data_IF_281325527394
#
_entry.id   IF_281325527394
#
_cell.length_a   1.000
_cell.length_b   1.000
_cell.length_c   1.000
_cell.angle_alpha   90.00
_cell.angle_beta   90.00
_cell.angle_gamma   90.00
#
_symmetry.space_group_name_H-M   'P 1'
#
loop_
_entity.id
_entity.type
_entity.pdbx_description
1 polymer ?
#
# COMPACT_ATOMS: atom_id res chain seq x y z
N UNK A 1 27.64 8.35 13.64
CA UNK A 1 27.23 6.69 13.08
C UNK A 1 25.83 6.64 12.37
N UNK A 2 25.83 6.32 11.29
CA UNK A 2 24.25 6.95 10.18
C UNK A 2 23.75 5.35 10.33
N UNK A 3 22.39 6.02 11.49
CA UNK A 3 21.24 4.76 11.50
C UNK A 3 19.92 5.47 10.90
N UNK A 4 19.37 4.54 10.51
CA UNK A 4 18.14 4.52 9.62
C UNK A 4 17.19 3.67 9.94
N UNK A 5 15.64 4.30 10.82
CA UNK A 5 14.67 3.46 11.43
C UNK A 5 13.48 3.76 10.38
N UNK A 6 13.16 2.36 10.20
CA UNK A 6 11.70 2.39 9.05
C UNK A 6 10.59 1.64 9.66
N UNK A 7 9.60 2.24 8.98
CA UNK A 7 8.50 1.90 9.48
C UNK A 7 8.13 0.45 8.05
N UNK A 8 7.96 -0.99 8.74
CA UNK A 8 7.47 -1.72 7.69
C UNK A 8 6.41 -1.19 6.93
N UNK A 9 6.13 -1.98 5.59
CA UNK A 9 4.85 -1.91 4.75
C UNK A 9 3.85 -1.98 5.62
N UNK A 10 2.51 -1.66 5.29
CA UNK A 10 0.93 -2.41 5.46
C UNK A 10 0.73 -1.94 7.09
N UNK A 11 0.99 -0.82 7.22
CA UNK A 11 0.44 -0.50 8.57
C UNK A 11 -0.91 0.61 7.98
N UNK A 12 -1.54 0.84 8.85
CA UNK A 12 -2.84 1.43 8.57
C UNK A 12 -2.46 3.54 8.36
N UNK A 13 -2.60 3.72 7.27
CA UNK A 13 -2.36 4.73 6.44
C UNK A 13 -2.63 6.09 7.46
N UNK A 14 -3.63 6.07 8.17
CA UNK A 14 -4.41 6.82 8.40
C UNK A 14 -4.21 7.34 9.74
N UNK A 15 -3.49 6.42 10.60
CA UNK A 15 -2.95 6.55 11.92
C UNK A 15 -1.64 6.51 12.08
N UNK A 16 -1.13 7.70 12.39
CA UNK A 16 0.71 8.07 12.79
C UNK A 16 1.12 6.58 13.31
N UNK A 17 2.40 6.19 12.70
CA UNK A 17 3.02 5.24 13.53
C UNK A 17 4.29 6.12 14.67
N UNK A 18 4.27 6.37 15.40
CA UNK A 18 5.10 7.53 16.07
C UNK A 18 5.97 6.99 16.50
N UNK A 19 6.71 5.59 16.54
CA UNK A 19 7.70 4.85 17.13
C UNK A 19 8.93 5.28 17.04
N UNK A 20 9.11 4.81 15.42
CA UNK A 20 10.29 5.65 14.93
C UNK A 20 10.83 7.49 14.94
N UNK A 21 9.36 8.19 14.95
CA UNK A 21 9.83 9.32 15.30
C UNK A 21 10.29 9.84 16.74
N UNK A 22 9.70 9.29 17.39
CA UNK A 22 9.82 9.82 18.96
C UNK A 22 11.62 8.79 19.04
N UNK A 23 11.49 7.61 18.56
CA UNK A 23 13.22 7.21 18.51
C UNK A 23 14.23 8.16 17.84
N UNK A 24 14.01 8.62 16.57
CA UNK A 24 14.43 9.14 15.66
C UNK A 24 15.04 11.02 16.72
N UNK A 25 13.75 11.37 17.28
CA UNK A 25 14.35 12.49 18.17
C UNK A 25 14.93 12.61 19.27
N UNK A 26 15.12 11.24 20.04
CA UNK A 26 15.59 10.80 21.17
C UNK A 26 17.23 10.56 20.79
N UNK A 27 17.43 9.56 19.86
CA UNK A 27 18.75 9.57 18.96
C UNK A 27 19.58 10.92 18.76
N UNK A 28 19.03 11.64 18.17
CA UNK A 28 18.98 12.93 17.54
C UNK A 28 19.60 13.59 18.53
N UNK A 29 18.84 14.08 19.94
CA UNK A 29 19.15 14.69 21.33
C UNK A 29 20.58 14.23 21.94
N UNK A 30 21.07 13.01 21.75
CA UNK A 30 21.95 11.85 21.86
C UNK A 30 23.01 12.40 20.64
N UNK A 31 23.16 13.07 20.21
CA UNK A 31 24.27 13.11 19.04
C UNK A 31 24.64 11.90 18.00
N UNK A 32 23.36 11.11 17.83
CA UNK A 32 23.49 10.16 16.68
C UNK A 32 22.59 11.09 15.52
N UNK A 33 23.79 10.53 14.50
CA UNK A 33 22.55 10.69 12.78
C UNK A 33 21.73 9.48 12.82
N UNK A 34 20.77 10.22 12.76
CA UNK A 34 19.19 9.07 12.64
C UNK A 34 19.05 9.73 11.62
N UNK A 35 18.29 8.86 10.60
CA UNK A 35 16.85 9.23 9.91
C UNK A 35 16.13 8.31 9.67
N UNK A 36 14.61 8.88 9.35
CA UNK A 36 13.92 7.78 9.12
C UNK A 36 13.02 7.80 7.99
N UNK A 37 12.20 6.43 7.73
CA UNK A 37 11.61 6.24 6.56
C UNK A 37 10.01 5.50 6.26
N UNK A 38 9.48 5.90 5.79
CA UNK A 38 8.12 5.15 6.11
C UNK A 38 7.84 4.31 4.91
N UNK A 39 8.19 3.07 5.06
CA UNK A 39 7.89 1.86 3.63
C UNK A 39 6.71 1.79 3.35
N UNK A 40 6.15 2.21 4.24
CA UNK A 40 4.75 1.81 3.98
C UNK A 40 3.46 2.58 3.28
N UNK A 41 4.29 4.08 3.29
CA UNK A 41 3.22 5.06 2.55
C UNK A 41 3.86 4.68 1.61
N UNK A 42 4.97 4.74 0.81
CA UNK A 42 5.73 5.10 0.29
C UNK A 42 5.73 3.61 -1.19
N UNK A 43 5.84 2.25 -0.60
CA UNK A 43 5.10 1.35 -1.06
C UNK A 43 3.69 1.29 -1.80
N UNK A 44 2.36 1.59 -1.27
CA UNK A 44 1.36 2.41 -1.20
C UNK A 44 1.50 3.17 -2.44
N UNK A 45 1.77 4.30 -2.06
CA UNK A 45 2.27 5.13 -3.17
C UNK A 45 2.51 4.95 -4.74
N UNK A 46 3.77 3.66 -4.45
CA UNK A 46 4.46 3.15 -5.72
C UNK A 46 3.27 2.73 -6.96
N UNK A 47 2.32 1.64 -5.35
CA UNK A 47 1.24 0.77 -5.91
C UNK A 47 0.41 1.30 -6.78
N UNK A 48 0.02 2.39 -6.06
CA UNK A 48 -1.24 3.43 -6.37
C UNK A 48 -0.57 4.67 -6.97
N UNK A 49 -0.05 4.25 -8.04
CA UNK A 49 0.73 5.49 -8.62
C UNK A 49 0.01 4.81 -10.40
N UNK A 50 0.51 5.31 -11.39
CA UNK A 50 0.21 5.34 -13.00
C UNK A 50 1.29 3.92 -13.14
N UNK A 51 2.25 4.26 -12.93
CA UNK A 51 3.68 3.31 -13.05
C UNK A 51 3.10 2.25 -12.74
N UNK A 52 3.02 2.24 -11.09
CA UNK A 52 2.21 0.71 -10.39
C UNK A 52 1.42 0.26 -10.99
N UNK A 53 0.08 0.96 -11.53
CA UNK A 53 -0.99 0.46 -11.77
C UNK A 53 -0.87 -0.27 -12.92
N UNK A 54 -0.04 0.38 -14.03
CA UNK A 54 0.25 -0.36 -15.41
C UNK A 54 1.10 -1.40 -15.13
N UNK A 55 2.80 -1.63 -14.29
CA UNK A 55 2.99 -2.49 -13.84
C UNK A 55 2.12 -3.93 -13.51
N UNK A 56 1.07 -3.58 -12.52
CA UNK A 56 0.14 -4.65 -12.15
C UNK A 56 -0.87 -5.13 -13.16
N UNK A 57 -1.63 -4.20 -13.85
CA UNK A 57 -2.13 -4.59 -15.30
C UNK A 57 -1.38 -5.44 -15.99
N UNK A 58 -0.18 -5.28 -16.51
CA UNK A 58 0.64 -5.90 -17.27
C UNK A 58 0.57 -7.12 -16.97
N UNK A 59 0.71 -7.89 -15.68
CA UNK A 59 1.14 -8.55 -14.96
C UNK A 59 -0.18 -9.72 -14.64
N UNK A 60 -1.20 -9.23 -14.52
CA UNK A 60 -2.76 -9.41 -14.85
C UNK A 60 -2.97 -10.76 -16.27
N UNK A 61 -2.64 -9.75 -17.28
CA UNK A 61 -3.49 -10.59 -18.49
C UNK A 61 -2.67 -12.16 -18.31
N UNK A 62 -1.66 -12.55 -17.61
CA UNK A 62 -1.49 -14.29 -17.36
C UNK A 62 -2.64 -14.86 -16.83
N UNK A 63 -3.46 -14.60 -16.27
CA UNK A 63 -4.52 -15.03 -15.78
C UNK A 63 -6.20 -14.96 -15.81
N UNK A 64 -5.87 -14.21 -16.98
CA UNK A 64 -7.22 -13.75 -17.64
C UNK A 64 -8.61 -15.24 -17.44
N UNK A 65 -7.83 -16.05 -17.36
CA UNK A 65 -9.09 -17.07 -17.84
C UNK A 65 -9.64 -17.52 -16.68
N UNK A 66 -9.23 -17.22 -15.41
CA UNK A 66 -9.83 -17.96 -13.47
C UNK A 66 -10.07 -16.53 -12.77
N UNK A 67 -10.69 -15.63 -13.56
CA UNK A 67 -10.51 -14.26 -12.98
C UNK A 67 -12.07 -14.37 -13.12
N UNK A 68 -12.89 -13.57 -11.66
CA UNK A 68 -14.03 -13.24 -11.54
C UNK A 68 -14.47 -12.24 -12.46
N UNK A 69 -15.88 -12.19 -12.72
CA UNK A 69 -16.39 -11.02 -13.28
C UNK A 69 -16.24 -9.35 -12.81
N UNK A 70 -15.96 -9.34 -11.62
CA UNK A 70 -15.53 -8.26 -11.19
C UNK A 70 -14.09 -8.13 -11.69
N UNK A 71 -13.12 -8.85 -11.20
CA UNK A 71 -11.89 -8.95 -11.80
C UNK A 71 -11.77 -8.41 -13.58
N UNK A 72 -12.16 -8.87 -13.79
CA UNK A 72 -12.32 -8.73 -16.10
C UNK A 72 -13.29 -7.30 -15.55
N UNK A 73 -14.33 -6.59 -15.28
CA UNK A 73 -14.35 -5.26 -15.49
C UNK A 73 -13.52 -4.48 -15.03
N UNK A 74 -12.57 -4.49 -13.80
CA UNK A 74 -11.49 -3.62 -13.37
C UNK A 74 -10.27 -3.93 -14.66
N UNK A 75 -10.55 -4.94 -14.80
CA UNK A 75 -9.17 -4.73 -16.61
C UNK A 75 -9.85 -4.10 -17.86
N UNK A 76 -11.09 -4.68 -18.09
CA UNK A 76 -11.73 -3.79 -19.22
C UNK A 76 -11.79 -2.54 -18.76
N UNK A 77 -11.59 -1.89 -17.56
CA UNK A 77 -11.59 -0.68 -17.14
C UNK A 77 -9.94 0.09 -17.01
N UNK A 78 -8.91 -0.29 -17.20
CA UNK A 78 -7.63 -0.55 -16.91
C UNK A 78 -6.85 1.04 -17.17
N UNK A 79 -7.52 1.51 -18.37
CA UNK A 79 -6.87 2.81 -18.99
C UNK A 79 -7.44 4.05 -18.13
N UNK A 80 -8.87 3.54 -17.23
CA UNK A 80 -9.70 4.96 -16.65
C UNK A 80 -8.96 4.42 -15.11
N UNK A 81 -8.50 3.45 -14.28
CA UNK A 81 -7.89 3.48 -13.21
C UNK A 81 -6.43 4.08 -13.26
N UNK A 82 -5.56 3.69 -14.67
CA UNK A 82 -4.22 4.06 -14.74
C UNK A 82 -4.29 5.98 -14.95
N UNK A 83 -5.33 6.42 -15.55
CA UNK A 83 -5.53 8.00 -15.56
C UNK A 83 -5.82 8.60 -14.72
N UNK A 84 -6.52 7.99 -13.62
CA UNK A 84 -7.40 9.15 -12.66
C UNK A 84 -6.60 8.71 -11.69
N UNK A 85 -5.53 7.87 -11.49
CA UNK A 85 -5.49 6.82 -9.93
C UNK A 85 -4.35 8.18 -8.99
N UNK A 86 -3.17 9.32 -9.98
CA UNK A 86 -2.54 9.79 -9.39
C UNK A 86 -3.54 11.27 -8.89
N UNK A 87 -4.46 11.30 -9.51
CA UNK A 87 -5.40 12.57 -9.25
C UNK A 87 -6.30 12.43 -7.94
N UNK A 88 -6.47 11.02 -7.65
CA UNK A 88 -7.42 10.61 -6.62
C UNK A 88 -6.35 10.79 -5.72
N UNK A 89 -4.77 10.35 -5.66
CA UNK A 89 -4.12 10.41 -4.54
C UNK A 89 -3.75 11.70 -4.31
N UNK A 90 -3.55 12.77 -4.96
CA UNK A 90 -3.97 14.39 -4.47
C UNK A 90 -4.92 14.78 -3.77
N UNK A 91 -5.59 13.93 -4.80
CA UNK A 91 -7.02 14.97 -3.73
C UNK A 91 -7.13 13.96 -2.35
N UNK A 92 -6.64 12.88 -1.63
CA UNK A 92 -6.60 12.51 -0.77
C UNK A 92 -5.65 12.57 0.54
N UNK A 93 -4.11 13.20 -0.46
CA UNK A 93 -3.41 14.06 0.18
C UNK A 93 -3.69 15.49 0.52
N UNK A 94 -4.82 15.67 -0.06
CA UNK A 94 -5.31 17.56 0.22
C UNK A 94 -4.65 18.70 -0.96
N UNK A 95 -3.88 18.19 -1.99
CA UNK A 95 -2.63 18.55 -3.07
C UNK A 95 -4.20 19.37 -3.81
N UNK A 96 -5.05 18.73 -4.56
CA UNK A 96 -6.36 19.26 -5.07
C UNK A 96 -7.40 19.18 -4.35
N UNK A 97 -8.41 19.51 -3.52
CA UNK A 97 -9.57 19.81 -3.18
C UNK A 97 -10.42 19.81 -3.75
N UNK A 98 -10.68 20.84 -4.95
CA UNK A 98 -11.28 21.09 -5.82
C UNK A 98 -12.24 19.74 -6.62
N UNK A 99 -11.32 18.33 -6.59
CA UNK A 99 -11.93 17.30 -7.74
C UNK A 99 -13.12 16.95 -6.92
N UNK A 100 -13.27 17.03 -5.24
CA UNK A 100 -14.41 16.46 -4.53
C UNK A 100 -15.90 16.81 -5.34
N UNK A 101 -16.06 18.26 -5.85
CA UNK A 101 -17.46 18.09 -6.63
C UNK A 101 -17.02 16.78 -7.93
N UNK A 102 -16.53 16.63 -8.73
CA UNK A 102 -16.31 16.19 -9.66
C UNK A 102 -15.85 14.44 -9.39
N UNK A 103 -15.40 14.29 -8.58
CA UNK A 103 -16.05 12.87 -7.89
C UNK A 103 -17.15 12.45 -7.42
N UNK A 104 -17.56 13.20 -6.83
CA UNK A 104 -19.01 13.27 -6.50
C UNK A 104 -20.47 13.32 -7.74
N UNK A 105 -19.88 13.22 -8.49
CA UNK A 105 -20.93 12.89 -9.83
C UNK A 105 -20.81 11.55 -10.55
N UNK A 106 -19.68 11.37 -10.04
CA UNK A 106 -19.40 9.53 -10.05
C UNK A 106 -19.13 9.37 -11.65
N UNK A 107 -18.94 10.77 -12.86
CA UNK A 107 -18.89 9.94 -13.88
C UNK A 107 -17.53 10.38 -14.23
N UNK A 108 -16.52 10.32 -12.99
CA UNK A 108 -14.97 10.61 -13.35
C UNK A 108 -14.43 8.97 -13.17
N UNK A 109 -14.56 8.20 -12.32
CA UNK A 109 -13.98 7.32 -11.74
C UNK A 109 -14.37 5.77 -12.53
N UNK A 110 -13.95 4.84 -12.21
CA UNK A 110 -14.60 3.54 -12.99
C UNK A 110 -15.31 3.12 -11.32
N UNK A 111 -16.06 2.52 -11.06
CA UNK A 111 -17.20 1.66 -10.06
C UNK A 111 -17.43 0.40 -9.98
N UNK A 112 -16.44 -0.24 -9.69
CA UNK A 112 -16.50 -2.04 -9.75
C UNK A 112 -17.63 -2.33 -7.97
N UNK A 113 -17.33 -3.58 -7.92
CA UNK A 113 -18.29 -3.80 -6.80
C UNK A 113 -18.09 -3.26 -5.62
N UNK A 114 -16.93 -2.99 -5.28
CA UNK A 114 -17.37 -2.24 -3.51
C UNK A 114 -18.20 -1.12 -3.80
N UNK A 115 -18.42 -0.16 -4.86
CA UNK A 115 -19.88 0.75 -5.59
C UNK A 115 -20.67 0.47 -5.20
N UNK A 116 -21.75 -1.39 -5.03
CA UNK A 116 -22.88 -1.63 -4.77
C UNK A 116 -22.76 -1.98 -3.33
N UNK A 117 -22.17 -1.13 -2.26
CA UNK A 117 -22.66 -0.79 -1.23
C UNK A 117 -23.26 0.69 -0.88
N UNK A 118 -22.51 1.00 -1.46
CA UNK A 118 -22.62 2.95 -1.67
C UNK A 118 -24.35 3.38 -2.42
N UNK A 119 -24.58 2.70 -2.46
CA UNK A 119 -26.37 3.14 -2.32
C UNK A 119 -27.52 3.37 -1.42
N UNK A 120 -26.98 2.47 -0.48
CA UNK A 120 -27.58 2.33 0.85
C UNK A 120 -27.00 3.62 1.69
N UNK A 121 -26.01 4.16 1.37
CA UNK A 121 -24.80 5.20 2.05
C UNK A 121 -25.39 6.76 1.70
N UNK A 122 -25.71 6.39 0.73
CA UNK A 122 -25.62 8.25 -0.21
C UNK A 122 -26.58 8.91 0.81
N UNK A 123 -27.91 8.18 1.16
CA UNK A 123 -28.71 8.96 2.02
C UNK A 123 -28.47 9.54 3.60
N UNK A 124 -27.27 9.20 3.92
CA UNK A 124 -26.89 9.51 5.20
C UNK A 124 -25.72 10.35 5.13
N UNK A 125 -25.34 10.84 3.71
CA UNK A 125 -24.09 11.68 3.33
C UNK A 125 -25.26 13.25 3.77
N UNK A 126 -26.25 13.51 3.24
CA UNK A 126 -27.08 14.71 3.18
C UNK A 126 -26.96 15.65 4.59
N UNK A 127 -25.80 15.35 5.74
CA UNK A 127 -25.09 15.83 6.73
C UNK A 127 -23.57 15.64 6.48
N UNK A 128 -23.16 14.74 5.69
CA UNK A 128 -21.42 14.91 5.53
C UNK A 128 -21.23 15.95 4.22
N UNK A 129 -20.27 16.54 4.32
CA UNK A 129 -19.66 17.91 3.51
C UNK A 129 -19.69 17.00 1.95
N UNK A 130 -19.45 17.25 0.84
CA UNK A 130 -19.69 17.05 -0.07
C UNK A 130 -17.54 16.59 0.01
N UNK A 131 -16.46 16.87 0.34
CA UNK A 131 -15.70 16.63 0.32
C UNK A 131 -15.67 15.01 1.44
N UNK A 132 -16.06 14.83 2.15
CA UNK A 132 -16.21 13.70 2.83
C UNK A 132 -16.71 12.40 2.30
N UNK A 133 -18.27 13.11 1.51
CA UNK A 133 -18.41 12.10 0.20
C UNK A 133 -17.69 11.79 -0.90
N UNK A 134 -16.48 12.86 -1.05
CA UNK A 134 -15.55 12.38 -2.10
C UNK A 134 -14.24 11.15 -1.57
N UNK A 135 -14.06 11.96 -0.74
CA UNK A 135 -12.80 10.86 0.45
C UNK A 135 -13.33 9.03 0.42
N UNK A 136 -14.36 9.28 0.99
CA UNK A 136 -15.30 7.96 0.84
C UNK A 136 -16.08 7.15 -0.70
N UNK A 137 -15.76 7.64 -1.38
CA UNK A 137 -15.89 6.83 -3.08
C UNK A 137 -14.56 6.75 -3.07
N UNK A 138 -13.67 8.04 -3.25
CA UNK A 138 -12.00 7.60 -3.29
C UNK A 138 -11.58 6.44 -2.53
N UNK A 139 -11.74 5.96 -1.04
CA UNK A 139 -11.26 4.77 -0.97
C UNK A 139 -12.25 3.51 -1.26
N UNK A 140 -13.31 3.75 -1.85
CA UNK A 140 -14.42 2.68 -2.71
C UNK A 140 -13.20 2.33 -3.83
N UNK A 141 -12.87 3.07 -4.65
CA UNK A 141 -12.34 3.28 -5.84
C UNK A 141 -10.95 2.61 -5.20
N UNK A 142 -9.72 3.29 -4.48
CA UNK A 142 -8.78 2.13 -3.81
C UNK A 142 -8.95 0.78 -3.22
N UNK A 143 -10.14 0.52 -2.60
CA UNK A 143 -10.69 -1.25 -2.68
C UNK A 143 -10.56 -1.50 -3.67
N UNK A 144 -11.76 -1.10 -4.62
CA UNK A 144 -11.65 -2.04 -5.82
C UNK A 144 -10.15 -2.24 -6.56
N UNK A 145 -9.18 -1.65 -6.29
CA UNK A 145 -7.71 -1.79 -6.67
C UNK A 145 -7.26 -3.07 -5.35
N UNK A 146 -7.61 -2.43 -4.61
CA UNK A 146 -6.95 -3.36 -3.79
C UNK A 146 -7.36 -5.23 -3.69
N UNK A 147 -8.81 -5.28 -4.33
CA UNK A 147 -9.63 -6.81 -4.32
C UNK A 147 -8.84 -7.12 -5.77
N UNK A 148 -8.56 -6.30 -6.68
CA UNK A 148 -8.14 -7.05 -7.82
C UNK A 148 -6.35 -7.16 -7.55
N UNK A 149 -6.17 -6.67 -6.82
CA UNK A 149 -4.46 -6.79 -6.44
C UNK A 149 -4.79 -8.34 -6.03
N UNK A 150 -5.67 -8.48 -5.01
CA UNK A 150 -5.78 -9.82 -4.09
C UNK A 150 -5.90 -10.82 -5.27
N UNK A 151 -6.80 -10.56 -6.12
CA UNK A 151 -7.46 -11.97 -6.78
C UNK A 151 -6.27 -12.14 -7.63
N UNK A 152 -5.86 -11.44 -8.40
CA UNK A 152 -5.00 -11.13 -10.26
C UNK A 152 -3.85 -11.28 -9.88
N UNK A 153 -3.19 -10.95 -8.25
CA UNK A 153 -1.59 -10.60 -8.52
C UNK A 153 -1.03 -11.08 -7.26
N UNK A 154 -1.82 -11.20 -5.73
CA UNK A 154 -1.13 -11.71 -5.17
C UNK A 154 -2.23 -11.86 -3.71
N UNK A 155 -2.40 -12.75 -3.71
CA UNK A 155 -3.37 -13.69 -2.52
C UNK A 155 -3.33 -12.78 -1.02
N UNK A 156 -2.43 -12.61 -1.07
CA UNK A 156 -2.18 -12.31 0.19
C UNK A 156 -2.16 -10.72 0.38
N UNK A 157 -2.61 -10.16 -0.94
CA UNK A 157 -2.79 -8.64 -0.57
C UNK A 157 -3.59 -8.11 0.87
N UNK A 158 -3.29 -7.11 1.11
CA UNK A 158 -4.58 -6.23 1.79
C UNK A 158 -3.83 -4.90 1.69
N UNK A 159 -4.44 -4.12 1.87
CA UNK A 159 -3.93 -2.32 1.80
C UNK A 159 -3.67 -2.08 3.49
N UNK A 160 -3.84 -2.33 4.36
CA UNK A 160 -3.82 -2.30 5.83
C UNK A 160 -3.27 -3.52 6.82
N UNK A 161 -3.48 -5.05 5.68
CA UNK A 161 -3.17 -6.22 6.51
C UNK A 161 -2.84 -7.02 5.22
N UNK A 162 -1.29 -6.86 5.15
CA UNK A 162 -0.91 -8.38 4.61
C UNK A 162 -0.70 -9.49 5.11
N UNK A 163 -0.63 -10.25 4.63
CA UNK A 163 0.06 -11.88 5.43
C UNK A 163 -0.67 -11.54 7.18
N UNK A 164 -1.29 -10.96 6.89
CA UNK A 164 -1.35 -11.40 8.54
C UNK A 164 -1.58 -12.82 9.05
N UNK A 165 -2.86 -13.50 8.42
CA UNK A 165 -2.94 -14.88 8.23
C UNK A 165 -1.56 -15.77 8.92
N UNK A 166 -0.30 -15.42 8.03
CA UNK A 166 0.59 -15.99 8.28
C UNK A 166 1.13 -15.89 9.28
N UNK A 167 1.15 -14.85 10.66
CA UNK A 167 1.58 -14.22 11.40
C UNK A 167 0.95 -14.33 12.77
N UNK A 168 -0.52 -14.87 12.50
CA UNK A 168 -2.04 -15.47 13.94
C UNK A 168 -1.79 -16.99 14.16
N UNK A 169 -0.67 -18.05 12.96
CA UNK A 169 -0.83 -19.31 13.74
C UNK A 169 0.51 -19.17 14.79
N UNK A 170 -0.36 -19.35 16.02
CA UNK A 170 0.47 -19.44 16.85
C UNK A 170 1.57 -20.61 17.24
N UNK A 171 1.44 -21.56 16.04
CA UNK A 171 2.13 -23.05 16.97
C UNK A 171 3.18 -23.00 15.79
N UNK A 172 3.42 -22.10 15.13
CA UNK A 172 5.06 -22.48 14.59
C UNK A 172 5.22 -21.15 13.65
N UNK A 173 6.73 -21.15 13.14
CA UNK A 173 6.62 -20.23 12.37
C UNK A 173 7.15 -20.99 10.82
N UNK A 174 6.97 -21.97 10.52
CA UNK A 174 6.96 -22.33 9.52
C UNK A 174 6.54 -21.69 7.99
N UNK A 175 5.36 -21.43 8.56
CA UNK A 175 4.86 -21.01 7.05
C UNK A 175 4.93 -19.34 6.68
N UNK A 176 5.51 -18.58 7.66
CA UNK A 176 6.43 -17.34 7.15
C UNK A 176 7.66 -17.92 6.73
N UNK A 177 8.65 -18.81 6.96
CA UNK A 177 9.93 -19.46 6.76
C UNK A 177 9.53 -20.03 5.53
N UNK A 178 8.75 -20.72 5.10
CA UNK A 178 8.50 -21.05 3.47
C UNK A 178 8.32 -19.97 2.74
N UNK A 179 7.35 -19.38 3.20
CA UNK A 179 6.89 -18.20 2.56
C UNK A 179 7.90 -16.69 2.37
N UNK A 180 8.79 -17.03 2.76
CA UNK A 180 10.30 -16.27 2.91
C UNK A 180 11.28 -16.83 1.95
N UNK A 181 11.30 -18.23 2.07
CA UNK A 181 11.98 -18.87 0.68
C UNK A 181 11.93 -19.08 -0.27
N UNK A 182 10.49 -18.43 -0.66
CA UNK A 182 9.98 -18.37 -1.72
C UNK A 182 10.28 -17.40 -2.73
N UNK A 183 10.14 -17.36 -3.53
CA UNK A 183 10.45 -16.52 -5.12
C UNK A 183 9.71 -15.23 -4.00
N UNK A 184 10.43 -13.69 -4.49
CA UNK A 184 9.74 -12.73 -4.48
C UNK A 184 8.22 -12.58 -4.80
N UNK A 185 7.25 -11.96 -4.30
CA UNK A 185 6.23 -11.79 -5.36
C UNK A 185 6.64 -10.57 -6.01
N UNK A 186 5.68 -9.72 -6.73
CA UNK A 186 5.84 -8.59 -7.34
C UNK A 186 5.47 -6.88 -6.31
N UNK A 187 4.63 -7.70 -5.69
CA UNK A 187 5.17 -6.56 -4.52
C UNK A 187 5.73 -6.23 -3.47
N UNK A 188 6.94 -7.76 -3.43
CA UNK A 188 7.78 -7.77 -2.64
C UNK A 188 9.06 -7.03 -3.60
N UNK A 189 8.78 -7.53 -4.73
CA UNK A 189 10.16 -6.66 -5.47
C UNK A 189 9.82 -5.43 -5.47
N UNK A 190 8.56 -4.71 -5.59
CA UNK A 190 8.63 -2.79 -5.30
C UNK A 190 8.80 -2.82 -4.22
N UNK A 191 8.75 -3.08 -2.85
CA UNK A 191 9.15 -2.89 -1.99
C UNK A 191 10.54 -3.29 -1.63
N UNK A 192 11.27 -4.07 -2.17
CA UNK A 192 12.63 -4.12 -2.24
C UNK A 192 13.32 -2.79 -3.04
N UNK A 193 13.05 -2.53 -3.97
CA UNK A 193 13.05 -1.46 -4.79
C UNK A 193 13.25 0.09 -3.99
N UNK A 194 12.47 0.15 -3.19
CA UNK A 194 12.23 1.21 -2.28
C UNK A 194 13.47 1.11 -1.12
N UNK A 195 13.23 0.08 -0.76
CA UNK A 195 14.11 -0.35 0.33
C UNK A 195 15.57 -0.35 0.04
N UNK A 196 16.12 -0.48 -1.54
CA UNK A 196 17.38 -0.34 -2.07
C UNK A 196 17.72 1.39 -1.87
N UNK A 197 16.88 2.02 -2.57
CA UNK A 197 16.84 3.06 -2.95
C UNK A 197 17.10 3.83 -1.33
N UNK A 198 16.20 3.81 -0.27
CA UNK A 198 16.43 4.52 1.33
C UNK A 198 18.21 3.81 1.66
N UNK A 199 19.02 2.61 1.19
CA UNK A 199 20.00 2.32 1.53
C UNK A 199 21.28 2.94 0.76
N UNK A 200 20.97 3.16 -0.77
CA UNK A 200 21.55 4.01 -1.48
C UNK A 200 22.07 5.57 -0.86
N UNK A 201 20.98 6.15 -0.68
CA UNK A 201 20.49 7.09 -0.13
C UNK A 201 20.82 8.13 1.29
N UNK A 202 20.92 6.80 1.72
CA UNK A 202 21.51 7.03 3.19
C UNK A 202 22.91 6.68 4.09
N UNK A 203 23.05 5.17 3.42
CA UNK A 203 24.52 4.69 3.57
C UNK A 203 24.10 4.21 5.20
N UNK A 204 23.66 3.56 5.94
CA UNK A 204 23.45 3.07 6.89
C UNK A 204 23.86 2.42 7.88
N UNK A 205 24.76 2.23 8.83
CA UNK A 205 25.52 1.99 9.59
C UNK A 205 24.64 0.39 10.52
N UNK A 206 23.28 1.28 11.01
CA UNK A 206 22.40 0.47 11.48
C UNK A 206 21.21 0.70 11.20
N UNK A 207 20.41 -0.64 10.76
CA UNK A 207 19.24 -0.42 10.32
C UNK A 207 18.16 -0.51 11.52
N UNK A 208 17.21 0.10 11.99
CA UNK A 208 16.06 -0.44 12.62
C UNK A 208 14.80 -0.28 11.68
N UNK A 209 14.26 -1.80 12.28
CA UNK A 209 12.55 -1.84 11.75
C UNK A 209 11.48 -1.91 12.64
N UNK A 210 10.94 -0.75 12.94
CA UNK A 210 10.22 -1.04 14.04
C UNK A 210 8.63 -2.36 13.57
N UNK A 211 8.44 -3.39 14.09
CA UNK A 211 7.18 -4.18 13.62
C UNK A 211 6.18 -3.64 14.91
N UNK A 212 4.91 -2.71 14.19
CA UNK A 212 3.78 -2.75 15.14
C UNK A 212 2.79 -4.06 15.43
N UNK A 213 2.67 -4.70 14.14
CA UNK A 213 1.83 -5.59 14.14
C UNK A 213 2.23 -6.82 13.40
N UNK A 214 1.81 -8.07 13.82
CA UNK A 214 2.27 -9.07 13.35
C UNK A 214 2.48 -9.38 11.99
N UNK A 215 1.65 -8.88 11.06
CA UNK A 215 1.28 -8.75 9.82
C UNK A 215 2.62 -8.04 9.11
N UNK A 216 3.45 -7.16 9.87
CA UNK A 216 4.48 -6.68 9.44
C UNK A 216 5.96 -7.52 9.24
N UNK A 217 5.57 -8.76 9.82
CA UNK A 217 7.12 -9.14 10.46
C UNK A 217 7.54 -9.59 9.38
N UNK A 218 6.63 -10.57 7.81
CA UNK A 218 7.22 -10.62 6.73
C UNK A 218 8.27 -9.69 5.88
N UNK A 219 7.17 -8.40 5.61
CA UNK A 219 8.42 -7.52 4.77
C UNK A 219 9.93 -7.47 5.86
N UNK A 220 9.25 -7.01 7.25
CA UNK A 220 10.43 -6.80 7.77
C UNK A 220 11.66 -8.17 7.60
N UNK A 221 11.32 -8.93 7.55
CA UNK A 221 12.55 -9.97 7.73
C UNK A 221 12.98 -10.19 5.77
N UNK A 222 12.14 -9.77 4.99
CA UNK A 222 12.58 -9.43 3.26
C UNK A 222 13.10 -8.53 3.37
N UNK A 223 13.14 -7.52 4.42
CA UNK A 223 14.21 -6.43 4.07
C UNK A 223 15.41 -6.60 4.59
N UNK A 224 15.23 -7.49 5.75
CA UNK A 224 17.11 -8.26 6.42
C UNK A 224 17.27 -9.12 5.30
N UNK A 225 16.51 -10.10 5.05
CA UNK A 225 17.66 -11.07 3.66
C UNK A 225 17.87 -10.61 2.20
N UNK A 226 17.17 -9.18 1.98
CA UNK A 226 17.86 -8.45 0.72
C UNK A 226 19.28 -8.24 0.88
N UNK A 227 20.02 -8.17 -0.71
CA UNK A 227 21.45 -8.53 -0.75
C UNK A 227 21.09 -7.58 -1.79
N UNK A 228 22.07 -6.04 -1.67
CA UNK A 228 22.09 -5.24 -2.54
C UNK A 228 22.96 -5.87 -4.04
N UNK A 229 21.53 -4.97 -5.11
CA UNK A 229 22.03 -5.11 -6.22
C UNK A 229 23.22 -5.33 -6.35
N UNK A 230 24.52 -5.46 -6.72
CA UNK A 230 25.38 -5.38 -7.17
C UNK A 230 25.74 -4.73 -8.36
#
# INVERSE_FOLDING_TARGET
MDILLIIPPFIQLNTPYTSITSLTGFLKERQFAATQRDLSLDLFLSIHSRNGLQMLFDNAQSSESELSENALFILENKDLYITTIDSIIKFLQNEDPTLATRICTRNMLPEASRFMQFDDVDESFGYMGIVDKAKHLATLYLEDIADFIKEAIDSEYGMSRYAESLALSAESFDSLYEKLCSKPSIIDNLMLDIFDDYLQQTKPRIIGISIPFPGNVYMALRCKKYKRKV
#
